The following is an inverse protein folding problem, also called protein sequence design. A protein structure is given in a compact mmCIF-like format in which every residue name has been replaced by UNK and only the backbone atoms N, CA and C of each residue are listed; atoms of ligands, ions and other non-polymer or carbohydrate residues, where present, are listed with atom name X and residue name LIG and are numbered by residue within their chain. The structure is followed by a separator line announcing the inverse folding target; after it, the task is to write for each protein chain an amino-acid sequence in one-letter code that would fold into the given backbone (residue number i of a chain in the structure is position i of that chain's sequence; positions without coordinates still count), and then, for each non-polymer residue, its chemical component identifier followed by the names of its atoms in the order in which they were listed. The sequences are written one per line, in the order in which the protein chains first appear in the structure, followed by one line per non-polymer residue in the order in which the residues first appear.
data_IF_475306933882
#
_entry.id   IF_475306933882
#
_cell.length_a   1.000
_cell.length_b   1.000
_cell.length_c   1.000
_cell.angle_alpha   90.00
_cell.angle_beta   90.00
_cell.angle_gamma   90.00
#
_symmetry.space_group_name_H-M   'P 1'
#
loop_
_entity.id
_entity.type
_entity.pdbx_description
1 polymer ?
#
# COMPACT_ATOMS: atom_id res chain seq x y z
N UNK A 1 -58.57 25.65 -31.24
CA UNK A 1 -58.03 26.76 -30.03
C UNK A 1 -57.94 26.15 -28.87
N UNK A 2 -57.05 25.58 -28.57
CA UNK A 2 -56.45 25.67 -26.93
C UNK A 2 -55.36 24.82 -26.63
N UNK A 3 -54.77 25.31 -26.70
CA UNK A 3 -53.10 24.56 -26.76
C UNK A 3 -52.70 23.69 -25.75
N UNK A 4 -52.45 22.21 -25.59
CA UNK A 4 -51.34 21.91 -24.62
C UNK A 4 -50.40 22.42 -24.20
N UNK A 5 -50.54 23.69 -23.51
CA UNK A 5 -48.81 24.10 -22.84
C UNK A 5 -48.39 22.62 -21.87
N UNK A 6 -47.59 22.32 -22.36
CA UNK A 6 -46.17 21.52 -21.53
C UNK A 6 -45.61 22.37 -20.54
N UNK A 7 -46.06 22.39 -19.33
CA UNK A 7 -45.29 23.11 -18.39
C UNK A 7 -44.27 22.47 -18.17
N UNK A 8 -42.86 22.54 -18.89
CA UNK A 8 -41.85 22.04 -19.22
C UNK A 8 -40.73 22.95 -18.73
N UNK A 9 -40.79 23.67 -17.49
CA UNK A 9 -40.00 25.10 -16.70
C UNK A 9 -40.11 24.71 -15.16
N UNK A 10 -40.69 23.19 -14.95
CA UNK A 10 -40.35 23.14 -13.16
C UNK A 10 -38.92 22.99 -12.99
N UNK A 11 -37.91 23.50 -13.49
CA UNK A 11 -36.61 23.65 -13.11
C UNK A 11 -36.50 23.28 -11.64
N UNK A 12 -36.18 21.99 -11.54
CA UNK A 12 -35.40 21.93 -9.94
C UNK A 12 -34.20 22.33 -9.28
N UNK A 13 -35.35 23.55 -8.40
CA UNK A 13 -34.70 24.64 -7.97
C UNK A 13 -34.29 23.51 -6.70
N UNK A 14 -32.94 22.88 -6.89
CA UNK A 14 -32.70 22.06 -5.73
C UNK A 14 -32.72 22.99 -4.68
N UNK A 15 -33.50 23.45 -3.81
CA UNK A 15 -32.90 23.87 -2.30
C UNK A 15 -31.86 23.18 -1.69
N UNK A 16 -30.71 23.00 -1.75
CA UNK A 16 -29.71 22.24 -1.43
C UNK A 16 -29.00 23.88 -0.71
N UNK A 17 -29.87 23.77 0.33
CA UNK A 17 -29.49 24.76 1.72
C UNK A 17 -27.73 24.12 1.95
N UNK A 18 -26.51 25.01 0.95
CA UNK A 18 -25.12 24.53 1.15
C UNK A 18 -24.45 25.03 2.33
N UNK A 19 -24.79 24.22 3.49
CA UNK A 19 -24.75 24.64 4.93
C UNK A 19 -23.50 24.33 4.98
N UNK A 20 -22.77 25.93 4.92
CA UNK A 20 -21.37 26.00 5.81
C UNK A 20 -20.48 26.43 4.29
N UNK A 21 -20.99 27.55 3.54
CA UNK A 21 -20.16 29.32 3.18
C UNK A 21 -19.13 29.03 2.54
N UNK A 22 -18.92 27.63 1.66
CA UNK A 22 -17.29 27.75 0.86
C UNK A 22 -18.50 27.62 -0.35
N UNK A 23 -17.85 28.55 -1.29
CA UNK A 23 -18.17 27.92 -2.59
C UNK A 23 -17.78 26.78 -3.53
N UNK A 24 -19.32 26.12 -4.47
CA UNK A 24 -18.52 24.90 -4.89
C UNK A 24 -17.35 24.73 -5.37
N UNK A 25 -16.69 26.06 -5.75
CA UNK A 25 -14.96 26.04 -6.43
C UNK A 25 -14.25 25.83 -5.30
N UNK A 26 -14.01 26.11 -4.10
CA UNK A 26 -13.09 26.05 -2.60
C UNK A 26 -13.37 24.26 -2.27
N UNK A 27 -14.43 23.70 -2.15
CA UNK A 27 -14.67 22.33 -2.01
C UNK A 27 -13.63 21.59 -3.33
N UNK A 28 -13.54 21.65 -4.61
CA UNK A 28 -13.27 21.50 -5.87
C UNK A 28 -11.86 21.42 -5.58
N UNK A 29 -11.03 22.35 -4.82
CA UNK A 29 -9.84 22.49 -4.46
C UNK A 29 -9.36 21.91 -3.93
N UNK A 30 -9.98 21.98 -2.26
CA UNK A 30 -9.63 21.13 -1.25
C UNK A 30 -10.01 19.85 -1.53
N UNK A 31 -10.75 19.23 -2.51
CA UNK A 31 -10.65 17.89 -2.97
C UNK A 31 -9.45 17.48 -3.58
N UNK A 32 -8.66 18.19 -4.55
CA UNK A 32 -7.70 18.32 -5.38
C UNK A 32 -6.39 18.31 -4.79
N UNK A 33 -6.54 19.27 -3.37
CA UNK A 33 -4.88 18.93 -2.46
C UNK A 33 -5.53 18.06 -1.53
N UNK A 34 -6.78 17.00 -1.18
CA UNK A 34 -6.23 15.87 -0.20
C UNK A 34 -6.27 15.02 -1.29
N UNK A 35 -6.68 14.46 -2.78
CA UNK A 35 -5.62 13.71 -3.62
C UNK A 35 -4.76 13.91 -4.22
N UNK A 36 -3.92 15.20 -4.00
CA UNK A 36 -2.36 15.37 -4.24
C UNK A 36 -1.54 14.87 -3.00
N UNK A 37 -2.32 14.86 -1.53
CA UNK A 37 -1.24 14.60 -0.67
C UNK A 37 -2.06 12.98 -0.32
N UNK A 38 -2.76 11.90 -0.81
CA UNK A 38 -2.67 10.97 -1.16
C UNK A 38 -1.99 10.51 -1.63
N UNK A 39 -1.52 11.06 -3.03
CA UNK A 39 -0.77 10.40 -4.19
C UNK A 39 0.77 10.93 -3.47
N UNK A 40 1.09 11.94 -2.96
CA UNK A 40 2.38 11.81 -1.89
C UNK A 40 2.62 10.67 -0.65
N UNK A 41 1.34 10.12 0.04
CA UNK A 41 1.40 9.51 0.57
C UNK A 41 2.15 7.99 0.35
N UNK A 42 0.77 7.78 -0.79
CA UNK A 42 1.29 6.09 -1.35
C UNK A 42 2.76 6.30 -1.99
N UNK A 43 3.55 6.99 -2.97
CA UNK A 43 4.66 7.22 -2.96
C UNK A 43 5.49 7.42 -2.14
N UNK A 44 5.49 7.76 -1.22
CA UNK A 44 6.24 7.97 0.12
C UNK A 44 5.89 6.23 0.50
N UNK A 45 4.65 5.49 0.95
CA UNK A 45 4.51 4.02 1.25
C UNK A 45 4.91 3.33 0.45
N UNK A 46 5.46 3.71 -1.09
CA UNK A 46 6.15 2.31 -1.94
C UNK A 46 7.68 2.63 -1.69
N UNK A 47 7.95 3.71 -1.21
CA UNK A 47 9.21 4.28 -0.84
C UNK A 47 10.06 3.56 0.13
N UNK A 48 8.84 3.86 1.65
CA UNK A 48 9.28 3.24 2.64
C UNK A 48 9.52 1.73 2.71
N UNK A 49 8.15 1.18 1.69
CA UNK A 49 7.74 -0.33 1.52
C UNK A 49 9.37 -0.84 0.98
N UNK A 50 9.63 -0.47 -0.05
CA UNK A 50 11.09 -1.18 -0.58
C UNK A 50 12.47 -0.72 0.55
N UNK A 51 12.25 0.11 0.93
CA UNK A 51 13.51 0.69 1.74
C UNK A 51 13.77 0.44 3.46
N UNK A 52 12.74 -0.72 3.63
CA UNK A 52 12.35 -1.92 4.90
C UNK A 52 13.04 -2.78 4.29
N UNK A 53 12.41 -3.11 3.15
CA UNK A 53 13.33 -4.20 2.86
C UNK A 53 14.79 -4.39 2.21
N UNK A 54 15.30 -3.11 1.92
CA UNK A 54 16.51 -2.80 1.59
C UNK A 54 17.57 -2.86 2.80
N UNK A 55 16.88 -2.30 3.82
CA UNK A 55 17.99 -1.93 5.15
C UNK A 55 18.16 -3.58 6.05
N UNK A 56 16.70 -4.48 5.52
CA UNK A 56 17.46 -5.52 6.39
C UNK A 56 19.05 -6.11 6.68
N UNK A 57 19.66 -5.25 8.05
CA UNK A 57 20.72 -5.56 7.78
C UNK A 57 21.40 -7.21 7.54
N UNK A 58 21.76 -7.02 6.79
CA UNK A 58 22.76 -8.55 6.16
C UNK A 58 22.37 -9.63 6.89
N UNK A 59 22.80 -9.57 8.36
CA UNK A 59 22.23 -10.79 9.47
C UNK A 59 20.61 -11.37 9.71
N UNK A 60 20.20 -10.40 9.55
CA UNK A 60 18.65 -10.63 9.82
C UNK A 60 18.03 -10.93 8.33
N UNK A 61 18.52 -10.84 6.85
CA UNK A 61 18.12 -11.17 5.73
C UNK A 61 17.78 -12.65 5.69
N UNK A 62 18.81 -13.54 6.45
CA UNK A 62 18.55 -15.34 5.81
C UNK A 62 17.14 -15.35 6.68
N UNK A 63 17.06 -14.92 8.38
CA UNK A 63 16.05 -14.87 9.50
C UNK A 63 14.61 -14.74 8.23
N UNK A 64 14.98 -13.14 8.25
CA UNK A 64 13.49 -12.94 7.19
C UNK A 64 12.78 -13.79 5.68
N UNK A 65 14.20 -14.08 4.72
CA UNK A 65 13.83 -15.76 3.62
C UNK A 65 13.93 -16.66 4.66
N UNK A 66 13.92 -17.51 5.73
CA UNK A 66 13.91 -18.09 6.46
C UNK A 66 12.14 -18.32 7.04
N UNK A 67 11.87 -17.26 7.48
CA UNK A 67 10.49 -17.36 7.65
C UNK A 67 9.05 -17.31 6.22
N UNK A 68 9.82 -16.77 4.97
CA UNK A 68 9.10 -17.38 4.00
C UNK A 68 9.30 -18.68 3.13
N UNK A 69 10.14 -19.34 3.95
CA UNK A 69 9.86 -20.93 3.68
C UNK A 69 9.19 -21.17 3.73
N UNK A 70 8.21 -22.14 2.67
CA UNK A 70 7.40 -23.49 2.84
C UNK A 70 8.33 -24.48 2.01
N UNK A 71 7.37 -25.44 2.62
CA UNK A 71 7.07 -26.70 2.07
C UNK A 71 8.49 -28.08 1.76
N UNK A 72 8.96 -27.88 0.70
CA UNK A 72 10.55 -28.66 0.89
C UNK A 72 11.66 -27.83 0.77
N UNK A 73 11.54 -26.28 1.10
CA UNK A 73 11.93 -25.20 1.31
C UNK A 73 12.63 -24.96 2.70
N UNK A 74 11.76 -25.39 3.49
CA UNK A 74 11.66 -25.45 4.84
C UNK A 74 12.23 -27.11 5.08
N UNK A 75 12.09 -27.68 4.96
CA UNK A 75 12.26 -29.32 5.09
C UNK A 75 13.80 -29.06 5.02
N UNK A 76 14.41 -28.68 4.21
CA UNK A 76 15.57 -28.54 3.42
C UNK A 76 16.79 -27.71 4.51
N UNK A 77 15.70 -26.53 4.69
CA UNK A 77 16.56 -25.74 5.96
C UNK A 77 16.65 -26.09 7.37
N UNK A 78 15.80 -27.13 7.58
CA UNK A 78 15.24 -27.67 8.99
C UNK A 78 16.95 -28.81 9.18
N UNK A 79 16.65 -29.68 7.96
CA UNK A 79 18.12 -30.17 7.70
C UNK A 79 19.36 -29.83 8.00
N UNK A 80 19.29 -28.81 7.45
CA UNK A 80 20.35 -28.13 7.90
C UNK A 80 20.94 -27.45 9.14
N UNK A 81 20.08 -26.45 9.84
CA UNK A 81 20.13 -26.19 10.52
C UNK A 81 20.28 -27.12 12.21
N UNK A 82 19.59 -28.50 11.76
CA UNK A 82 19.90 -29.51 12.78
C UNK A 82 21.84 -29.56 12.53
N UNK A 83 22.11 -30.12 11.30
CA UNK A 83 23.29 -30.69 10.99
C UNK A 83 24.82 -29.07 11.44
N UNK A 84 24.71 -27.92 11.56
CA UNK A 84 24.98 -27.09 11.60
C UNK A 84 24.85 -26.21 12.54
N UNK A 85 23.75 -26.05 13.31
CA UNK A 85 23.08 -25.57 14.58
C UNK A 85 22.45 -24.12 14.11
N UNK A 86 21.26 -24.06 14.37
CA UNK A 86 20.47 -22.66 14.02
C UNK A 86 21.23 -20.93 14.32
N UNK A 87 22.28 -21.01 15.23
CA UNK A 87 22.70 -19.95 15.32
C UNK A 87 24.21 -19.69 14.22
N UNK A 88 24.39 -20.80 14.06
CA UNK A 88 25.22 -20.96 12.59
C UNK A 88 24.89 -20.80 11.07
N UNK A 89 23.68 -21.15 11.12
CA UNK A 89 22.63 -21.18 9.79
C UNK A 89 22.21 -19.73 9.77
N UNK A 90 22.14 -18.70 10.67
CA UNK A 90 21.26 -17.93 10.71
C UNK A 90 22.64 -16.73 10.68
N UNK A 91 23.77 -16.94 11.01
CA UNK A 91 24.80 -15.96 10.42
C UNK A 91 25.65 -16.55 8.90
N UNK A 92 25.01 -17.24 8.42
CA UNK A 92 25.71 -17.74 6.98
C UNK A 92 25.83 -16.21 6.35
N UNK A 93 26.33 -16.21 5.39
CA UNK A 93 26.47 -14.66 4.39
C UNK A 93 25.20 -15.45 3.68
N UNK A 94 24.05 -14.07 2.97
CA UNK A 94 23.25 -14.64 2.06
C UNK A 94 23.99 -14.86 1.00
N UNK A 95 25.15 -15.03 -0.10
CA UNK A 95 25.95 -15.26 -0.99
C UNK A 95 26.00 -16.62 -0.75
N UNK A 96 26.45 -17.51 0.11
CA UNK A 96 25.88 -18.63 0.70
C UNK A 96 24.87 -19.74 0.58
N UNK A 97 23.68 -19.22 1.58
CA UNK A 97 22.61 -19.46 1.38
C UNK A 97 21.94 -19.70 0.35
N UNK A 98 22.31 -18.76 -1.06
CA UNK A 98 22.05 -18.99 -2.20
C UNK A 98 22.38 -19.98 -3.35
N UNK A 99 23.28 -21.03 -2.57
CA UNK A 99 23.89 -21.99 -3.44
C UNK A 99 23.66 -23.37 -3.10
N UNK A 100 22.46 -23.00 -2.18
CA UNK A 100 22.08 -24.24 -1.31
C UNK A 100 20.72 -25.09 -2.08
#
# INVERSE_FOLDING_TARGET
DADIEEDDDAEIIFPYEFVGGLAPWALRRDLEALLKQERIREAESESSRTEIAFECKEKDRVKFAMATLRGWALTCWNGRTKAMGIKAANNTPWSEVKKW
#
